data_IF_712186616598
#
_entry.id   IF_712186616598
#
_cell.length_a   1.000
_cell.length_b   1.000
_cell.length_c   1.000
_cell.angle_alpha   90.00
_cell.angle_beta   90.00
_cell.angle_gamma   90.00
#
_symmetry.space_group_name_H-M   'P 1'
#
loop_
_entity.id
_entity.type
_entity.pdbx_description
1 polymer ?
#
# COMPACT_ATOMS: atom_id res chain seq x y z
N UNK A 1 4.19 14.31 0.61
CA UNK A 1 4.40 14.07 2.41
C UNK A 1 5.61 15.38 3.02
N UNK A 2 5.68 16.37 1.97
CA UNK A 2 6.12 17.48 2.51
C UNK A 2 4.85 18.74 3.55
N UNK A 3 3.76 18.42 3.26
CA UNK A 3 3.07 19.21 3.82
C UNK A 3 2.41 18.97 5.06
N UNK A 4 2.81 17.71 5.99
CA UNK A 4 2.74 17.53 7.39
C UNK A 4 3.80 17.80 8.27
N UNK A 5 5.06 17.18 7.25
CA UNK A 5 6.15 17.58 7.54
C UNK A 5 6.57 19.61 8.09
N UNK A 6 5.99 20.20 7.04
CA UNK A 6 6.17 21.76 6.87
C UNK A 6 5.05 22.64 8.12
N UNK A 7 3.83 21.51 8.45
CA UNK A 7 2.34 22.40 8.85
C UNK A 7 2.15 21.53 10.32
N UNK A 8 2.56 20.50 10.41
CA UNK A 8 2.16 19.82 11.42
C UNK A 8 3.25 18.03 11.62
N UNK A 9 4.77 18.36 11.46
CA UNK A 9 5.74 17.60 12.02
C UNK A 9 5.57 16.12 12.87
N UNK A 10 5.05 16.40 13.94
CA UNK A 10 4.52 16.11 14.97
C UNK A 10 3.08 14.72 14.92
N UNK A 11 2.73 14.84 13.86
CA UNK A 11 1.74 13.77 14.13
C UNK A 11 2.26 12.60 13.21
N UNK A 12 3.25 12.17 13.00
CA UNK A 12 3.86 10.94 12.58
C UNK A 12 4.05 10.45 13.63
N UNK A 13 4.04 11.24 14.88
CA UNK A 13 4.50 10.05 16.34
C UNK A 13 3.32 9.57 16.50
N UNK A 14 2.54 10.25 16.37
CA UNK A 14 0.68 9.96 16.87
C UNK A 14 0.40 8.43 15.69
N UNK A 15 -0.16 8.94 14.34
CA UNK A 15 0.17 8.07 13.64
C UNK A 15 1.12 7.61 12.40
N UNK A 16 1.23 6.23 12.62
CA UNK A 16 2.67 5.58 12.08
C UNK A 16 1.79 5.43 10.55
N UNK A 17 0.85 4.63 10.31
CA UNK A 17 0.11 4.96 8.89
C UNK A 17 -0.73 5.97 9.04
N UNK A 18 -0.86 6.90 8.07
CA UNK A 18 -1.74 8.31 7.80
C UNK A 18 -2.57 7.39 6.88
N UNK A 19 -2.84 6.20 6.24
CA UNK A 19 -4.01 6.05 5.55
C UNK A 19 -5.20 5.33 6.70
N UNK A 20 -4.71 5.25 7.98
CA UNK A 20 -5.84 4.50 8.89
C UNK A 20 -7.31 5.55 9.04
N UNK A 21 -7.99 4.85 9.34
CA UNK A 21 -9.32 5.82 9.19
C UNK A 21 -9.62 7.00 10.02
N UNK A 22 -9.05 6.95 11.28
CA UNK A 22 -8.98 7.38 12.45
C UNK A 22 -8.31 9.21 11.79
N UNK A 23 -6.47 8.62 11.48
CA UNK A 23 -5.95 9.26 10.47
C UNK A 23 -6.77 9.84 9.29
N UNK A 24 -6.94 9.69 8.46
CA UNK A 24 -7.93 10.27 7.52
C UNK A 24 -9.17 11.55 7.55
N UNK A 25 -9.81 10.31 8.69
CA UNK A 25 -10.86 11.61 9.49
C UNK A 25 -10.06 13.61 9.77
N UNK A 26 -8.86 13.07 10.56
CA UNK A 26 -8.34 14.12 10.98
C UNK A 26 -7.80 15.13 10.12
N UNK A 27 -6.63 14.31 8.89
CA UNK A 27 -6.35 15.19 8.24
C UNK A 27 -7.72 16.01 7.02
N UNK A 28 -8.40 14.99 6.90
CA UNK A 28 -9.97 15.92 6.08
C UNK A 28 -10.63 16.94 6.70
N UNK A 29 -10.48 16.69 7.85
CA UNK A 29 -11.39 17.65 9.03
C UNK A 29 -10.41 18.85 9.61
N UNK A 30 -9.62 18.15 10.49
CA UNK A 30 -8.83 19.25 11.06
C UNK A 30 -7.52 18.57 11.06
N UNK A 31 -6.86 19.03 9.78
CA UNK A 31 -5.42 18.55 9.63
C UNK A 31 -4.26 19.33 9.96
N UNK A 32 -4.65 20.53 10.98
CA UNK A 32 -3.42 21.51 11.41
C UNK A 32 -3.53 21.52 12.68
N UNK A 33 -2.69 22.06 13.99
CA UNK A 33 -2.72 22.25 14.91
C UNK A 33 -3.44 23.26 15.43
N UNK A 34 -3.73 24.23 14.27
CA UNK A 34 -4.96 25.67 14.73
C UNK A 34 -6.10 25.04 14.91
N UNK A 35 -6.40 23.87 14.52
CA UNK A 35 -7.89 23.56 14.20
C UNK A 35 -8.02 22.62 15.49
N UNK A 36 -7.07 21.73 15.71
CA UNK A 36 -6.83 20.89 16.71
C UNK A 36 -7.28 21.30 18.36
N UNK A 37 -6.87 22.91 18.25
CA UNK A 37 -6.58 23.60 19.58
C UNK A 37 -7.68 24.10 20.13
N UNK A 38 -9.00 24.59 19.09
CA UNK A 38 -10.56 24.26 19.70
C UNK A 38 -11.17 23.75 20.16
N UNK A 39 -10.76 22.44 20.45
CA UNK A 39 -11.02 21.52 21.22
C UNK A 39 -11.02 20.59 21.99
N UNK A 40 -11.65 20.23 22.84
CA UNK A 40 -11.80 19.32 24.05
C UNK A 40 -11.22 17.57 23.69
N UNK A 41 -10.53 17.18 24.55
CA UNK A 41 -10.20 15.68 25.06
C UNK A 41 -11.41 14.83 24.66
N UNK A 42 -12.48 15.41 24.88
CA UNK A 42 -14.00 14.72 25.35
C UNK A 42 -14.52 14.48 23.71
N UNK A 43 -14.47 15.71 23.04
CA UNK A 43 -14.84 16.16 21.57
C UNK A 43 -14.20 15.12 20.74
N UNK A 44 -13.05 15.36 20.63
CA UNK A 44 -11.88 14.99 19.62
C UNK A 44 -11.95 13.38 20.06
N UNK A 45 -12.06 12.73 21.33
CA UNK A 45 -12.38 11.20 21.88
C UNK A 45 -13.64 10.60 20.91
N UNK A 46 -14.91 11.47 20.80
CA UNK A 46 -16.17 11.31 20.54
C UNK A 46 -15.76 10.86 18.50
N UNK A 47 -15.28 11.74 18.07
CA UNK A 47 -14.85 12.04 16.84
C UNK A 47 -14.12 10.32 16.54
N UNK A 48 -12.93 10.51 17.09
CA UNK A 48 -11.78 9.65 17.05
C UNK A 48 -12.27 8.37 16.65
N UNK A 49 -13.45 7.65 18.15
CA UNK A 49 -14.18 6.89 18.38
C UNK A 49 -14.98 6.24 16.85
N UNK A 50 -15.46 7.42 16.77
CA UNK A 50 -16.96 7.56 15.43
C UNK A 50 -16.12 7.06 14.01
N UNK A 51 -15.13 7.66 13.25
CA UNK A 51 -14.19 7.52 12.34
C UNK A 51 -13.83 6.15 12.78
N UNK A 52 -13.47 5.31 13.76
CA UNK A 52 -12.36 4.23 13.94
C UNK A 52 -13.22 3.32 14.11
N UNK A 53 -14.47 3.42 14.35
CA UNK A 53 -15.27 2.18 14.47
C UNK A 53 -15.39 1.62 15.78
N UNK A 54 -14.56 2.69 16.95
CA UNK A 54 -14.30 2.21 18.81
C UNK A 54 -12.69 2.25 18.97
N UNK A 55 -12.18 1.58 17.47
CA UNK A 55 -10.77 1.51 17.93
C UNK A 55 -9.31 2.52 18.22
N UNK A 56 -10.07 3.30 18.06
CA UNK A 56 -9.30 5.15 18.26
C UNK A 56 -10.12 5.74 18.92
N UNK A 57 -9.20 5.86 21.09
CA UNK A 57 -10.16 6.11 21.95
C UNK A 57 -9.34 7.35 22.32
N UNK A 58 -10.01 7.55 23.53
CA UNK A 58 -9.35 9.08 24.48
C UNK A 58 -7.69 9.03 24.74
N UNK A 59 -6.94 7.55 24.77
CA UNK A 59 -5.46 7.43 24.76
C UNK A 59 -4.88 8.24 23.57
N UNK A 60 -5.72 8.24 22.39
CA UNK A 60 -4.84 9.35 21.42
C UNK A 60 -5.35 10.47 21.40
N UNK A 61 -6.77 10.76 21.33
CA UNK A 61 -7.33 12.02 21.47
C UNK A 61 -5.64 13.13 22.45
N UNK A 62 -5.05 12.35 23.61
CA UNK A 62 -4.87 12.85 24.60
C UNK A 62 -3.27 13.68 23.83
N UNK A 63 -2.76 12.47 23.56
CA UNK A 63 -1.47 12.33 23.02
C UNK A 63 -1.33 13.24 21.69
N UNK A 64 -2.64 13.24 21.19
CA UNK A 64 -3.15 14.14 19.57
C UNK A 64 -3.00 15.66 20.33
N UNK A 65 -4.03 16.17 21.07
CA UNK A 65 -3.38 17.30 21.76
C UNK A 65 -2.40 18.18 22.25
N UNK A 66 -1.97 16.79 22.89
CA UNK A 66 -0.60 17.11 23.72
C UNK A 66 0.64 17.68 22.52
N UNK A 67 0.95 16.52 21.48
CA UNK A 67 1.92 17.26 20.23
C UNK A 67 1.06 18.63 19.63
N UNK A 68 -0.50 18.75 20.32
CA UNK A 68 -0.63 19.99 18.97
C UNK A 68 -0.14 21.17 19.92
N UNK A 69 -0.01 21.37 21.07
CA UNK A 69 0.27 22.13 22.06
C UNK A 69 2.13 22.58 21.78
N UNK A 70 2.79 21.53 21.74
CA UNK A 70 3.85 21.65 21.26
C UNK A 70 4.69 21.92 20.02
N UNK A 71 3.74 22.18 19.00
CA UNK A 71 3.77 21.59 17.49
C UNK A 71 4.29 22.73 17.01
N UNK A 72 5.31 22.81 16.23
CA UNK A 72 6.46 23.76 15.56
C UNK A 72 6.27 23.88 14.56
N UNK A 73 5.14 23.67 13.89
CA UNK A 73 4.28 23.84 12.67
C UNK A 73 4.26 25.05 11.90
N UNK A 74 4.45 25.46 10.56
CA UNK A 74 4.04 26.78 10.04
C UNK A 74 2.54 26.92 10.28
N UNK A 75 2.50 28.53 10.94
CA UNK A 75 0.50 28.70 10.62
C UNK A 75 0.71 29.58 9.51
N UNK A 76 1.46 30.29 8.29
CA UNK A 76 1.30 31.36 7.41
C UNK A 76 0.84 30.16 6.04
N UNK A 77 -0.28 30.66 5.02
CA UNK A 77 -0.96 29.91 4.22
C UNK A 77 -1.08 28.49 4.47
N UNK A 78 -2.21 28.54 5.88
CA UNK A 78 -2.95 27.37 6.18
C UNK A 78 -4.00 27.17 5.00
N UNK A 79 -4.78 28.45 4.36
CA UNK A 79 -5.61 27.90 3.54
C UNK A 79 -5.04 27.27 2.48
N UNK A 80 -3.73 27.67 1.98
CA UNK A 80 -3.25 27.19 0.81
C UNK A 80 -3.24 25.19 0.66
N UNK A 81 -2.27 25.21 1.95
CA UNK A 81 -1.72 24.00 2.17
C UNK A 81 -3.26 23.34 2.22
N UNK A 82 -3.96 23.08 3.44
CA UNK A 82 -5.64 22.69 3.41
C UNK A 82 -5.76 22.58 1.87
N UNK A 83 -6.27 23.39 1.12
CA UNK A 83 -6.07 22.80 -0.38
C UNK A 83 -5.20 21.92 -0.91
N UNK A 84 -4.12 22.27 -0.66
CA UNK A 84 -3.00 21.31 -1.43
C UNK A 84 -3.24 19.34 -0.49
N UNK A 85 -3.50 19.81 0.91
CA UNK A 85 -3.76 18.11 1.26
C UNK A 85 -5.15 17.76 1.29
N UNK A 86 -6.14 18.50 0.36
CA UNK A 86 -7.44 17.77 0.36
C UNK A 86 -7.00 17.07 -1.07
N UNK A 87 -6.44 17.77 -1.86
CA UNK A 87 -6.48 17.68 -3.25
C UNK A 87 -5.47 16.49 -3.32
N UNK A 88 -4.29 16.03 -2.26
CA UNK A 88 -3.83 14.61 -2.57
C UNK A 88 -4.58 13.53 -2.31
N UNK A 89 -5.47 13.76 -0.84
CA UNK A 89 -6.33 12.91 -0.39
C UNK A 89 -7.15 12.75 -1.13
N UNK A 90 -7.84 13.17 -2.33
CA UNK A 90 -9.03 13.09 -3.25
C UNK A 90 -8.41 12.14 -4.06
N UNK A 91 -6.95 12.42 -4.48
CA UNK A 91 -6.10 11.61 -5.29
C UNK A 91 -6.00 10.47 -4.89
N UNK A 92 -5.19 10.17 -3.59
CA UNK A 92 -5.31 9.15 -2.76
C UNK A 92 -6.50 8.03 -2.69
N UNK A 93 -8.01 8.43 -2.21
CA UNK A 93 -9.19 7.88 -2.59
C UNK A 93 -8.97 7.79 -3.98
N UNK A 94 -9.41 7.98 -5.16
CA UNK A 94 -9.37 7.97 -6.59
C UNK A 94 -8.76 6.92 -6.83
N UNK A 95 -7.31 6.22 -7.02
CA UNK A 95 -6.53 5.76 -6.84
C UNK A 95 -6.45 4.38 -6.00
N UNK A 96 -7.33 4.29 -4.52
CA UNK A 96 -7.48 3.21 -3.97
C UNK A 96 -9.16 2.48 -4.85
N UNK A 97 -9.61 3.52 -5.09
CA UNK A 97 -11.27 2.84 -5.76
C UNK A 97 -10.44 2.51 -7.58
N UNK A 98 -10.04 2.78 -7.58
CA UNK A 98 -9.47 2.31 -9.01
C UNK A 98 -8.79 1.02 -8.84
N UNK A 99 -8.03 1.13 -7.90
CA UNK A 99 -6.73 -0.66 -7.56
C UNK A 99 -8.05 -1.67 -7.35
N UNK A 100 -9.08 -1.21 -6.21
CA UNK A 100 -9.94 -1.98 -5.84
C UNK A 100 -11.01 -2.92 -7.25
N UNK A 101 -11.52 -1.45 -7.77
CA UNK A 101 -12.08 -1.80 -9.30
C UNK A 101 -11.58 -3.10 -10.02
N UNK A 102 -9.85 -2.53 -9.91
CA UNK A 102 -9.26 -3.14 -11.27
C UNK A 102 -8.79 -4.74 -10.60
N UNK A 103 -8.78 -4.60 -9.46
CA UNK A 103 -8.60 -6.35 -8.85
C UNK A 103 -9.56 -7.29 -8.79
N UNK A 104 -11.13 -5.91 -8.70
CA UNK A 104 -12.28 -6.92 -8.74
C UNK A 104 -12.89 -7.52 -10.07
N UNK A 105 -12.10 -6.72 -11.25
CA UNK A 105 -11.94 -7.18 -12.74
C UNK A 105 -10.65 -8.28 -12.92
N UNK A 106 -9.55 -8.52 -12.32
CA UNK A 106 -9.02 -9.71 -12.62
C UNK A 106 -9.41 -10.74 -11.87
N UNK A 107 -9.94 -10.54 -10.84
CA UNK A 107 -10.77 -11.93 -10.31
C UNK A 107 -11.97 -12.64 -11.00
N UNK A 108 -12.57 -11.40 -11.58
CA UNK A 108 -13.60 -11.75 -12.72
C UNK A 108 -13.34 -12.27 -13.53
N UNK A 109 -12.01 -12.46 -14.20
CA UNK A 109 -11.33 -12.50 -15.37
C UNK A 109 -10.55 -13.89 -15.19
N UNK A 110 -10.03 -14.32 -14.03
CA UNK A 110 -9.49 -15.19 -13.35
C UNK A 110 -10.48 -16.31 -13.70
N UNK A 111 -11.72 -16.06 -12.99
CA UNK A 111 -13.04 -17.00 -12.74
C UNK A 111 -12.79 -17.23 -14.13
N UNK A 112 -13.10 -17.04 -15.18
CA UNK A 112 -13.45 -17.25 -16.80
C UNK A 112 -12.72 -18.07 -17.40
N UNK A 113 -11.05 -18.22 -17.11
CA UNK A 113 -10.05 -19.15 -17.27
C UNK A 113 -10.24 -20.43 -17.16
N UNK A 114 -11.36 -21.08 -16.01
CA UNK A 114 -11.65 -22.29 -15.12
C UNK A 114 -10.57 -22.95 -14.54
N UNK A 115 -9.44 -21.73 -14.32
CA UNK A 115 -7.61 -22.41 -13.80
C UNK A 115 -8.13 -21.45 -12.45
N UNK A 116 -8.81 -20.48 -11.70
CA UNK A 116 -8.90 -20.04 -10.83
C UNK A 116 -8.80 -20.86 -9.25
N UNK A 117 -9.74 -22.03 -9.04
CA UNK A 117 -9.28 -22.75 -8.12
C UNK A 117 -8.61 -23.34 -7.63
N UNK A 118 -7.69 -23.82 -9.25
CA UNK A 118 -6.42 -24.18 -8.36
C UNK A 118 -5.27 -23.16 -8.18
N UNK A 119 -4.98 -22.15 -9.36
CA UNK A 119 -4.39 -21.36 -8.57
C UNK A 119 -4.58 -20.75 -7.18
N UNK A 120 -5.45 -20.25 -6.52
CA UNK A 120 -6.03 -20.09 -5.81
C UNK A 120 -5.88 -20.52 -4.31
N UNK A 121 -5.76 -22.27 -4.88
CA UNK A 121 -5.52 -23.16 -3.64
C UNK A 121 -4.09 -23.18 -3.02
N UNK A 122 -3.21 -22.67 -4.07
CA UNK A 122 -1.81 -22.66 -3.28
C UNK A 122 -1.39 -21.77 -2.56
N UNK A 123 -0.63 -22.03 -0.69
CA UNK A 123 -0.40 -21.26 -0.09
C UNK A 123 0.48 -19.83 -0.48
N UNK A 124 -0.32 -18.99 -0.69
CA UNK A 124 0.22 -17.16 -0.86
C UNK A 124 0.22 -16.51 -1.80
N UNK A 125 -1.03 -17.96 -2.71
CA UNK A 125 -1.40 -17.04 -4.53
C UNK A 125 -2.99 -16.14 -4.16
N UNK A 126 -2.70 -15.29 -4.24
CA UNK A 126 -4.04 -14.32 -4.26
C UNK A 126 -4.24 -14.05 -5.99
N UNK A 127 -5.43 -13.59 -5.80
CA UNK A 127 -5.99 -13.17 -7.19
C UNK A 127 -4.82 -12.18 -8.33
N UNK A 128 -4.28 -11.63 -7.32
CA UNK A 128 -3.82 -10.36 -8.44
C UNK A 128 -2.87 -11.48 -8.45
N UNK A 129 -1.74 -12.06 -7.67
CA UNK A 129 -0.32 -13.24 -8.63
C UNK A 129 -1.30 -13.65 -8.93
N UNK A 130 -1.96 -14.98 -9.36
CA UNK A 130 -2.55 -15.52 -10.26
C UNK A 130 -2.87 -14.94 -11.83
N UNK A 131 -3.86 -13.78 -11.75
CA UNK A 131 -3.79 -13.25 -12.93
C UNK A 131 -2.45 -12.57 -13.41
N UNK A 132 -2.24 -12.13 -12.38
CA UNK A 132 -0.45 -11.56 -13.25
C UNK A 132 0.55 -12.42 -14.06
N UNK A 133 0.29 -13.69 -13.45
CA UNK A 133 1.00 -14.84 -13.58
C UNK A 133 0.14 -15.85 -14.92
N UNK A 134 -0.49 -15.48 -15.28
CA UNK A 134 -1.36 -16.08 -15.69
C UNK A 134 -1.23 -14.83 -17.67
N UNK A 135 -1.32 -13.74 -17.20
CA UNK A 135 -1.23 -12.55 -17.86
C UNK A 135 0.04 -12.58 -18.80
N UNK A 136 1.52 -13.09 -18.25
CA UNK A 136 2.41 -12.89 -18.49
C UNK A 136 2.81 -14.21 -19.14
N UNK A 137 2.30 -15.58 -18.21
CA UNK A 137 2.87 -16.67 -19.30
C UNK A 137 1.90 -17.00 -20.30
N UNK A 138 0.98 -16.62 -20.25
CA UNK A 138 -0.87 -16.28 -21.41
C UNK A 138 -0.82 -18.35 -21.09
N UNK A 139 -1.20 -18.13 -22.70
CA UNK A 139 -1.93 -20.00 -22.87
C UNK A 139 -1.52 -20.61 -22.17
N UNK A 140 -1.45 -21.77 -21.54
CA UNK A 140 -0.78 -22.40 -20.60
C UNK A 140 -0.63 -23.87 -21.72
N UNK A 141 -1.34 -23.77 -22.77
CA UNK A 141 -1.12 -25.24 -23.36
C UNK A 141 -0.11 -25.05 -24.35
N UNK A 142 0.42 -24.02 -24.66
CA UNK A 142 1.46 -23.94 -25.28
C UNK A 142 2.70 -24.06 -24.69
N UNK A 143 3.13 -24.85 -23.34
CA UNK A 143 4.05 -25.39 -22.65
C UNK A 143 3.46 -26.69 -22.57
N UNK A 144 4.85 -27.36 -23.03
CA UNK A 144 4.92 -29.26 -22.91
C UNK A 144 5.27 -29.55 -21.38
N UNK A 145 6.10 -28.75 -20.89
CA UNK A 145 6.63 -29.06 -19.36
C UNK A 145 6.79 -27.77 -18.93
N UNK A 146 6.46 -27.82 -17.43
CA UNK A 146 6.66 -26.89 -16.54
C UNK A 146 7.97 -26.00 -16.63
N UNK A 147 9.17 -26.89 -16.88
CA UNK A 147 10.64 -26.16 -16.70
C UNK A 147 10.52 -25.26 -17.70
N UNK A 148 9.49 -25.22 -18.73
CA UNK A 148 9.72 -24.19 -19.84
C UNK A 148 9.07 -22.97 -19.33
N UNK A 149 8.33 -23.20 -18.03
CA UNK A 149 7.49 -21.81 -17.69
C UNK A 149 8.29 -21.47 -16.76
N UNK A 150 9.60 -21.98 -15.91
CA UNK A 150 10.46 -21.92 -14.86
C UNK A 150 11.23 -21.61 -15.68
N UNK A 151 11.59 -21.84 -16.81
CA UNK A 151 12.26 -20.41 -17.69
C UNK A 151 12.04 -19.56 -18.02
N UNK A 152 10.91 -19.16 -18.37
CA UNK A 152 10.23 -18.07 -18.90
C UNK A 152 10.62 -17.13 -17.82
N UNK A 153 10.32 -17.45 -16.31
CA UNK A 153 10.26 -16.81 -15.22
C UNK A 153 11.65 -16.57 -14.87
N UNK A 154 12.68 -16.99 -15.38
CA UNK A 154 14.37 -16.82 -15.03
C UNK A 154 14.71 -17.64 -14.04
N UNK A 155 13.76 -18.85 -13.36
CA UNK A 155 14.11 -19.33 -12.73
C UNK A 155 15.43 -20.51 -12.80
N UNK A 156 15.99 -20.61 -13.94
CA UNK A 156 16.90 -21.10 -14.19
C UNK A 156 18.18 -21.27 -13.92
N UNK A 157 19.05 -22.18 -13.06
CA UNK A 157 20.35 -22.29 -12.48
C UNK A 157 21.21 -22.31 -13.66
N UNK A 158 21.60 -21.07 -13.77
CA UNK A 158 22.60 -20.94 -14.84
C UNK A 158 24.06 -21.21 -13.67
N UNK A 159 24.87 -22.41 -14.33
CA UNK A 159 26.44 -22.49 -13.98
C UNK A 159 27.43 -21.85 -15.14
N UNK A 160 27.67 -20.44 -14.69
CA UNK A 160 28.51 -19.83 -15.70
C UNK A 160 29.80 -20.64 -15.66
N UNK A 161 30.18 -21.49 -16.35
CA UNK A 161 31.37 -22.05 -16.31
C UNK A 161 32.26 -21.11 -17.74
N UNK A 162 33.24 -20.53 -16.88
CA UNK A 162 34.30 -19.98 -17.82
C UNK A 162 35.64 -20.77 -17.70
N UNK A 163 35.79 -21.90 -18.52
CA UNK A 163 37.61 -21.96 -18.40
C UNK A 163 37.55 -23.37 -17.13
N UNK A 164 38.04 -24.00 -17.44
CA UNK A 164 38.63 -25.79 -16.20
C UNK A 164 38.50 -25.45 -14.94
N UNK A 165 37.73 -24.90 -14.15
CA UNK A 165 37.62 -24.66 -12.59
C UNK A 165 35.96 -25.12 -12.48
N UNK A 166 36.51 -25.94 -11.55
CA UNK A 166 34.89 -26.74 -11.16
C UNK A 166 34.61 -26.16 -9.62
N UNK A 167 34.03 -24.97 -9.80
CA UNK A 167 33.72 -24.07 -8.30
C UNK A 167 32.58 -22.90 -8.75
N UNK A 168 31.98 -23.33 -9.55
CA UNK A 168 30.92 -21.60 -9.87
C UNK A 168 29.45 -21.98 -8.76
N UNK A 169 29.47 -21.28 -8.16
CA UNK A 169 28.33 -20.98 -6.81
C UNK A 169 26.92 -21.47 -7.92
N UNK A 170 26.05 -21.98 -7.91
CA UNK A 170 24.59 -21.98 -8.82
C UNK A 170 24.00 -20.90 -8.83
N UNK A 171 24.01 -19.97 -9.40
CA UNK A 171 23.23 -18.79 -9.56
C UNK A 171 22.09 -18.95 -9.84
N UNK A 172 21.17 -18.18 -9.86
CA UNK A 172 19.44 -17.74 -10.39
C UNK A 172 20.45 -17.19 -11.80
N UNK A 173 20.02 -17.37 -12.83
CA UNK A 173 20.27 -16.83 -14.35
C UNK A 173 19.61 -15.21 -14.19
N UNK A 174 18.48 -15.36 -13.83
CA UNK A 174 17.83 -13.56 -13.88
C UNK A 174 17.54 -13.44 -15.63
N UNK A 175 17.89 -14.13 -16.63
CA UNK A 175 17.58 -14.11 -17.93
C UNK A 175 16.54 -14.34 -17.86
N UNK A 176 15.13 -13.72 -18.26
CA UNK A 176 13.68 -14.31 -18.47
C UNK A 176 13.09 -13.48 -17.62
N UNK A 177 11.48 -13.22 -17.67
CA UNK A 177 10.58 -12.03 -17.10
C UNK A 177 10.72 -11.50 -15.90
N UNK A 178 10.88 -10.73 -15.50
CA UNK A 178 11.41 -10.45 -14.53
C UNK A 178 10.25 -10.38 -12.98
N UNK A 179 9.12 -9.92 -13.79
CA UNK A 179 6.98 -9.64 -14.04
C UNK A 179 7.07 -11.34 -12.63
N UNK A 180 7.98 -12.43 -13.67
CA UNK A 180 7.37 -13.34 -13.35
C UNK A 180 7.52 -14.14 -12.05
N UNK A 181 8.73 -13.14 -10.85
CA UNK A 181 9.58 -13.50 -10.37
C UNK A 181 9.04 -12.78 -8.39
#
# INVERSE_FOLDING_TARGET
MAILDEYFPEYRRIFKNLLVKASLYILTHRPFPADLKQLTTEELTAELKAASSGKVGQKRAVLLLAVTNESTGVSEGLTAARLRLTQCLEEIFFWQKQLTQTEAAMEKALAKTGLAEYLLSIPGIGVVTAASFLGEVGDLTRYEDWRQIRKLAGYNLTINQSGDSKKGSTKISKRGHSELR
#
